data_IF_943957520553
#
_entry.id   IF_943957520553
#
_cell.length_a   1.000
_cell.length_b   1.000
_cell.length_c   1.000
_cell.angle_alpha   90.00
_cell.angle_beta   90.00
_cell.angle_gamma   90.00
#
_symmetry.space_group_name_H-M   'P 1'
#
loop_
_entity.id
_entity.type
_entity.pdbx_description
1 polymer ?
#
# COMPACT_ATOMS: atom_id res chain seq x y z
N UNK A 1 61.38 -40.98 1.63
CA UNK A 1 61.38 -42.29 0.47
C UNK A 1 60.02 -41.89 -0.64
N UNK A 2 60.22 -41.19 -1.82
CA UNK A 2 58.83 -41.15 -2.72
C UNK A 2 57.63 -40.84 -1.98
N UNK A 3 57.17 -39.57 -2.58
CA UNK A 3 56.62 -39.21 -3.26
C UNK A 3 55.30 -39.21 -3.73
N UNK A 4 54.29 -38.02 -3.46
CA UNK A 4 53.37 -37.48 -4.55
C UNK A 4 52.33 -38.13 -5.60
N UNK A 5 51.17 -37.61 -5.35
CA UNK A 5 50.62 -36.96 -6.60
C UNK A 5 49.49 -37.96 -6.95
N UNK A 6 47.82 -37.58 -6.42
CA UNK A 6 46.72 -36.90 -7.98
C UNK A 6 46.00 -38.00 -9.03
N UNK A 7 44.56 -37.66 -8.61
CA UNK A 7 43.37 -37.86 -9.88
C UNK A 7 42.54 -38.97 -10.18
N UNK A 8 41.92 -38.77 -9.27
CA UNK A 8 40.58 -39.45 -10.28
C UNK A 8 39.90 -40.71 -10.67
N UNK A 9 38.21 -40.98 -10.09
CA UNK A 9 37.87 -40.68 -11.51
C UNK A 9 36.03 -41.03 -10.30
N UNK A 10 35.32 -39.97 -10.88
CA UNK A 10 33.40 -40.35 -10.81
C UNK A 10 32.80 -41.79 -11.11
N UNK A 11 31.81 -42.01 -9.94
CA UNK A 11 30.91 -43.01 -10.20
C UNK A 11 29.69 -42.09 -9.93
N UNK A 12 29.03 -41.81 -10.56
CA UNK A 12 27.40 -41.35 -11.17
C UNK A 12 26.12 -42.33 -10.27
N UNK A 13 26.07 -41.98 -9.34
CA UNK A 13 24.25 -42.75 -9.28
C UNK A 13 22.86 -42.00 -9.08
N UNK A 14 22.59 -42.41 -10.49
CA UNK A 14 20.96 -41.60 -10.23
C UNK A 14 20.02 -42.79 -10.42
N UNK A 15 19.13 -41.80 -9.24
CA UNK A 15 17.96 -42.19 -9.29
C UNK A 15 17.09 -41.19 -8.24
N UNK A 16 16.15 -40.30 -8.83
CA UNK A 16 14.79 -40.46 -9.31
C UNK A 16 13.71 -40.64 -8.27
N UNK A 17 13.11 -39.27 -8.46
CA UNK A 17 11.89 -38.82 -7.96
C UNK A 17 11.57 -37.72 -9.06
N UNK A 18 10.71 -38.25 -9.65
CA UNK A 18 9.88 -37.17 -10.55
C UNK A 18 8.70 -37.38 -9.67
N UNK A 19 8.61 -36.17 -9.17
CA UNK A 19 7.15 -35.36 -8.94
C UNK A 19 7.04 -34.81 -9.76
N UNK A 20 5.85 -34.99 -11.48
CA UNK A 20 5.05 -34.32 -11.68
C UNK A 20 4.77 -33.27 -10.79
N UNK A 21 4.75 -31.94 -10.55
CA UNK A 21 3.48 -30.85 -10.35
C UNK A 21 3.65 -29.84 -11.38
N UNK A 22 3.03 -30.08 -12.53
CA UNK A 22 2.63 -29.02 -13.09
C UNK A 22 1.43 -28.64 -12.95
N UNK A 23 1.37 -27.26 -12.41
CA UNK A 23 0.05 -26.34 -12.60
C UNK A 23 1.01 -25.06 -12.57
N UNK A 24 0.43 -24.78 -14.02
CA UNK A 24 0.55 -23.17 -14.78
C UNK A 24 -0.73 -22.63 -14.08
N UNK A 25 0.48 -21.74 -12.83
CA UNK A 25 -0.53 -20.46 -12.93
C UNK A 25 0.49 -19.30 -12.19
N UNK A 26 0.04 -18.15 -13.55
CA UNK A 26 0.91 -17.32 -13.37
C UNK A 26 1.87 -16.72 -12.42
N UNK A 27 3.32 -16.48 -13.83
CA UNK A 27 4.13 -15.84 -12.90
C UNK A 27 4.09 -14.91 -12.67
N UNK A 28 3.82 -14.46 -11.31
CA UNK A 28 3.49 -13.28 -10.58
C UNK A 28 4.99 -12.77 -10.03
N UNK A 29 5.83 -12.37 -11.38
CA UNK A 29 7.19 -11.79 -11.19
C UNK A 29 7.65 -11.12 -10.36
N UNK A 30 6.36 -10.16 -9.76
CA UNK A 30 6.43 -9.02 -8.58
C UNK A 30 7.26 -9.67 -6.86
N UNK A 31 8.05 -8.66 -6.12
CA UNK A 31 8.57 -9.15 -5.22
C UNK A 31 7.30 -9.90 -4.90
N UNK A 32 7.95 -10.94 -3.40
CA UNK A 32 6.97 -12.14 -2.54
C UNK A 32 6.34 -10.75 -1.84
N UNK A 33 5.01 -10.90 -1.24
CA UNK A 33 4.27 -10.33 -0.26
C UNK A 33 4.97 -10.66 0.64
N UNK A 34 4.79 -9.54 2.19
CA UNK A 34 5.44 -10.02 3.58
C UNK A 34 4.02 -9.64 4.39
N UNK A 35 3.38 -8.96 3.73
CA UNK A 35 2.22 -8.28 4.97
C UNK A 35 2.72 -7.30 6.00
N UNK A 36 3.95 -6.54 5.39
CA UNK A 36 4.78 -5.53 6.51
C UNK A 36 5.28 -4.66 5.94
N UNK A 37 5.05 -3.96 6.71
CA UNK A 37 5.68 -2.14 7.21
C UNK A 37 7.14 -1.96 7.59
N UNK A 38 7.70 -2.10 6.74
CA UNK A 38 9.56 -1.59 7.57
C UNK A 38 9.56 -0.13 7.82
N UNK A 39 9.69 0.60 8.19
CA UNK A 39 10.10 1.79 8.42
C UNK A 39 11.06 1.92 9.75
N UNK A 40 12.37 2.88 9.68
CA UNK A 40 13.43 3.37 10.62
C UNK A 40 14.34 1.62 10.77
N UNK A 41 14.27 0.93 9.99
CA UNK A 41 14.96 -0.60 10.32
C UNK A 41 13.76 -1.70 11.08
N UNK A 42 12.99 -1.14 11.69
CA UNK A 42 11.81 -2.01 11.87
C UNK A 42 10.62 -2.37 11.25
N UNK A 43 10.86 -3.49 11.48
CA UNK A 43 9.19 -4.15 11.03
C UNK A 43 8.16 -4.05 11.52
N UNK A 44 7.16 -3.81 10.62
CA UNK A 44 5.59 -3.63 11.38
C UNK A 44 4.82 -4.97 10.84
N UNK A 45 3.75 -5.30 11.08
CA UNK A 45 3.19 -6.29 10.52
C UNK A 45 1.51 -5.96 10.40
N UNK A 46 1.52 -6.07 9.05
CA UNK A 46 -0.19 -5.66 8.54
C UNK A 46 -1.18 -6.61 8.76
N UNK A 47 -1.98 -6.17 9.23
CA UNK A 47 -2.95 -6.67 10.02
C UNK A 47 -4.12 -6.48 8.71
N UNK A 48 -4.66 -5.48 8.86
CA UNK A 48 -6.37 -5.37 8.20
C UNK A 48 -6.10 -4.23 7.49
N UNK A 49 -6.83 -3.91 6.32
CA UNK A 49 -7.14 -2.42 5.79
C UNK A 49 -8.20 -2.43 5.38
N UNK A 50 -8.76 -1.39 4.76
CA UNK A 50 -10.28 -0.85 4.20
C UNK A 50 -9.97 0.47 3.27
N UNK A 51 -11.01 -0.15 2.56
CA UNK A 51 -11.08 1.35 1.77
C UNK A 51 -12.01 2.54 1.37
N UNK A 52 -11.71 3.39 1.56
CA UNK A 52 -12.48 4.89 1.33
C UNK A 52 -12.48 5.18 0.16
N UNK A 53 -13.80 4.71 -0.48
CA UNK A 53 -14.62 5.73 -1.95
C UNK A 53 -15.09 6.69 -2.14
N UNK A 54 -14.27 7.63 -2.19
CA UNK A 54 -14.50 8.77 -2.20
C UNK A 54 -15.26 9.74 -3.94
N UNK A 55 -15.49 8.48 -4.77
CA UNK A 55 -16.44 8.87 -6.30
C UNK A 55 -14.91 10.09 -7.12
N UNK A 56 -15.66 10.97 -7.87
CA UNK A 56 -14.76 11.78 -8.68
C UNK A 56 -14.31 12.90 -8.33
N UNK A 57 -13.27 12.79 -8.34
CA UNK A 57 -12.23 13.95 -7.52
C UNK A 57 -11.37 14.86 -8.48
N UNK A 58 -10.76 16.06 -8.09
CA UNK A 58 -9.84 16.53 -9.31
C UNK A 58 -8.70 16.56 -8.03
N UNK A 59 -7.76 15.92 -8.87
CA UNK A 59 -6.48 15.51 -8.23
C UNK A 59 -5.44 17.10 -8.25
N UNK A 60 -5.46 17.77 -8.98
CA UNK A 60 -5.05 19.39 -9.48
C UNK A 60 -5.50 20.32 -8.17
N UNK A 61 -6.13 20.19 -6.87
CA UNK A 61 -7.02 20.41 -6.68
C UNK A 61 -7.00 20.43 -4.89
N UNK A 62 -6.10 21.00 -3.96
CA UNK A 62 -6.09 20.55 -2.93
C UNK A 62 -7.76 20.28 -2.03
N UNK A 63 -8.62 21.73 -2.26
CA UNK A 63 -9.66 21.81 -2.10
C UNK A 63 -10.69 20.51 -2.52
N UNK A 64 -10.64 19.91 -3.59
CA UNK A 64 -11.10 18.86 -4.54
C UNK A 64 -12.62 19.53 -5.51
N UNK A 65 -12.45 20.89 -5.74
CA UNK A 65 -13.03 21.96 -6.26
C UNK A 65 -12.73 22.53 -7.44
N UNK A 66 -12.56 21.79 -8.35
CA UNK A 66 -12.18 21.59 -9.53
C UNK A 66 -13.52 20.87 -11.13
N UNK A 67 -12.36 20.39 -12.16
CA UNK A 67 -12.67 19.55 -12.91
C UNK A 67 -12.55 18.25 -12.31
N UNK A 68 -13.59 17.27 -12.13
CA UNK A 68 -13.43 15.60 -11.82
C UNK A 68 -13.00 15.05 -12.61
N UNK A 69 -11.65 14.85 -12.89
CA UNK A 69 -10.58 14.22 -13.98
C UNK A 69 -10.33 13.08 -13.34
N UNK A 70 -10.57 12.57 -12.34
CA UNK A 70 -10.15 11.16 -11.83
C UNK A 70 -11.17 10.59 -10.30
N UNK A 71 -10.99 9.65 -10.40
CA UNK A 71 -11.80 8.99 -9.16
C UNK A 71 -10.91 8.79 -8.13
N UNK A 72 -11.19 8.81 -6.77
CA UNK A 72 -10.68 8.85 -5.27
C UNK A 72 -10.59 7.70 -4.71
N UNK A 73 -10.04 7.34 -4.12
CA UNK A 73 -9.59 6.35 -3.33
C UNK A 73 -9.16 5.92 -2.25
N UNK A 74 -9.15 6.15 -0.94
CA UNK A 74 -8.29 5.95 0.17
C UNK A 74 -8.01 4.17 0.64
N UNK A 75 -6.67 4.29 0.45
CA UNK A 75 -6.21 2.71 1.16
C UNK A 75 -5.60 3.14 2.31
N UNK A 76 -6.80 2.70 3.54
CA UNK A 76 -6.30 2.29 4.95
C UNK A 76 -5.69 0.97 5.27
N UNK A 77 -4.35 1.04 6.24
CA UNK A 77 -3.56 -0.16 6.50
C UNK A 77 -3.06 -0.16 7.55
N UNK A 78 -3.55 -1.31 8.83
CA UNK A 78 -2.43 -0.81 9.83
C UNK A 78 -2.70 -2.40 10.50
N UNK A 79 -1.85 -2.25 11.78
CA UNK A 79 -1.81 -3.73 12.93
C UNK A 79 -2.51 -3.72 13.73
N UNK A 80 -3.87 -3.09 13.84
CA UNK A 80 -5.10 -3.17 14.73
C UNK A 80 -5.90 -3.84 14.18
N UNK A 81 -7.20 -4.01 15.03
CA UNK A 81 -8.32 -4.76 14.40
C UNK A 81 -9.17 -3.63 14.32
N UNK A 82 -10.03 -3.69 12.61
CA UNK A 82 -11.22 -2.64 12.37
C UNK A 82 -12.35 -3.03 12.69
N UNK A 83 -12.90 -1.82 13.38
CA UNK A 83 -14.14 -1.36 13.66
C UNK A 83 -14.77 -0.59 13.52
N UNK A 84 -15.95 -0.99 12.78
CA UNK A 84 -16.93 0.02 11.98
C UNK A 84 -17.65 0.66 12.97
N UNK A 85 -17.93 2.21 13.47
CA UNK A 85 -18.36 2.94 14.19
C UNK A 85 -19.12 3.56 13.68
N UNK A 86 -20.37 4.11 14.21
CA UNK A 86 -21.62 4.97 13.33
C UNK A 86 -21.28 6.23 14.69
N UNK A 87 -20.97 7.55 14.53
CA UNK A 87 -20.78 8.67 15.44
C UNK A 87 -22.03 9.86 14.59
N UNK A 88 -22.84 10.73 15.33
CA UNK A 88 -23.02 11.40 14.27
C UNK A 88 -24.02 11.64 12.99
N UNK A 89 -24.11 10.02 12.76
CA UNK A 89 -24.41 10.11 11.76
C UNK A 89 -23.79 10.10 10.41
N UNK A 90 -22.86 9.79 11.08
CA UNK A 90 -21.49 9.24 9.62
C UNK A 90 -21.10 8.34 10.66
N UNK A 91 -20.05 7.25 9.21
CA UNK A 91 -19.73 5.42 9.94
C UNK A 91 -18.32 5.94 8.95
N UNK A 92 -17.31 5.00 10.19
CA UNK A 92 -16.10 5.28 9.43
C UNK A 92 -15.36 4.04 10.40
N UNK A 93 -14.10 3.62 9.80
CA UNK A 93 -13.45 2.38 10.77
C UNK A 93 -12.67 3.24 11.80
N UNK A 94 -12.26 2.66 12.86
CA UNK A 94 -11.53 2.84 13.50
C UNK A 94 -10.69 1.34 13.77
N UNK A 95 -9.08 1.73 14.24
CA UNK A 95 -8.40 0.64 14.08
C UNK A 95 -8.10 0.38 15.86
N UNK A 96 -8.45 -0.56 16.44
CA UNK A 96 -8.68 -0.69 17.89
C UNK A 96 -7.42 -1.31 18.08
N UNK A 97 -6.72 -1.08 18.70
CA UNK A 97 -5.54 -1.83 19.61
C UNK A 97 -3.66 -1.31 18.27
N UNK A 98 -4.31 -0.71 17.86
CA UNK A 98 -3.43 -0.02 16.33
C UNK A 98 -1.77 0.49 17.19
N UNK A 99 -1.16 0.16 16.96
CA UNK A 99 0.18 0.86 16.88
C UNK A 99 0.69 1.82 15.81
N UNK A 100 0.42 1.84 14.63
CA UNK A 100 0.13 2.59 13.81
C UNK A 100 -0.87 2.09 12.66
N UNK A 101 -1.30 3.71 12.00
CA UNK A 101 -1.71 3.89 10.41
C UNK A 101 -1.33 4.50 9.35
N UNK A 102 -1.91 3.91 8.07
CA UNK A 102 -1.42 4.46 7.44
C UNK A 102 -2.96 4.64 6.34
N UNK A 103 -2.46 5.97 5.27
CA UNK A 103 -3.41 6.32 4.71
C UNK A 103 -2.49 6.64 2.88
N UNK A 104 -3.17 6.01 2.26
CA UNK A 104 -3.04 6.85 0.98
C UNK A 104 -3.76 7.32 0.09
N UNK A 105 -3.84 8.18 -0.34
CA UNK A 105 -5.04 8.64 -1.63
C UNK A 105 -4.40 8.78 -3.01
N UNK A 106 -5.24 7.34 -3.58
CA UNK A 106 -5.10 6.83 -4.99
C UNK A 106 -5.82 8.07 -5.85
N UNK A 107 -5.55 8.46 -7.06
CA UNK A 107 -6.50 8.77 -7.51
C UNK A 107 -6.59 8.55 -9.21
N UNK A 108 -7.27 7.69 -9.60
CA UNK A 108 -7.15 6.64 -11.43
C UNK A 108 -7.88 7.59 -12.51
N UNK A 109 -7.37 7.87 -13.27
CA UNK A 109 -7.70 8.82 -14.62
C UNK A 109 -8.78 8.71 -15.30
N UNK A 110 -10.19 7.99 -14.45
CA UNK A 110 -11.48 7.87 -15.00
C UNK A 110 -12.76 8.86 -13.80
N UNK A 111 -14.09 8.72 -14.27
CA UNK A 111 -15.02 9.39 -13.09
C UNK A 111 -15.43 8.05 -12.79
N UNK A 112 -15.42 6.63 -13.63
CA UNK A 112 -16.01 5.44 -13.25
C UNK A 112 -15.06 4.86 -12.51
N UNK A 113 -15.47 3.51 -11.85
CA UNK A 113 -14.57 2.93 -10.37
C UNK A 113 -13.47 3.09 -10.97
N UNK A 114 -12.87 2.99 -9.27
CA UNK A 114 -11.23 2.34 -9.32
C UNK A 114 -10.52 1.53 -9.69
N UNK A 115 -9.40 1.49 -10.64
CA UNK A 115 -8.51 0.20 -11.16
C UNK A 115 -7.33 0.54 -10.37
N UNK A 116 -6.58 -0.56 -10.29
CA UNK A 116 -5.43 -1.16 -10.29
C UNK A 116 -4.14 -0.58 -11.04
N UNK A 117 -3.32 -0.83 -10.92
CA UNK A 117 -2.21 0.47 -11.13
C UNK A 117 -0.87 0.82 -10.76
N UNK A 118 0.33 1.20 -11.48
CA UNK A 118 1.24 1.93 -10.52
C UNK A 118 0.48 3.15 -10.29
N UNK A 119 0.84 3.90 -9.53
CA UNK A 119 0.49 5.25 -8.83
C UNK A 119 1.87 6.41 -8.93
N UNK A 120 2.16 7.62 -9.71
CA UNK A 120 2.81 8.33 -8.90
C UNK A 120 2.53 9.49 -7.94
N UNK A 121 3.57 10.13 -7.18
CA UNK A 121 3.55 11.40 -6.85
C UNK A 121 3.12 12.31 -7.62
N UNK A 122 1.87 13.03 -7.27
CA UNK A 122 2.16 14.63 -7.11
C UNK A 122 2.21 15.91 -6.33
N UNK A 123 2.46 16.75 -6.40
CA UNK A 123 2.32 17.82 -5.69
C UNK A 123 1.31 18.89 -6.31
N UNK A 124 0.14 18.75 -5.57
CA UNK A 124 -1.03 19.49 -6.30
C UNK A 124 -1.16 20.72 -6.04
N UNK A 125 0.05 21.61 -5.67
CA UNK A 125 0.63 23.24 -5.80
C UNK A 125 1.39 23.49 -7.37
N UNK A 126 1.69 22.10 -8.16
CA UNK A 126 2.61 22.31 -8.68
C UNK A 126 2.09 21.66 -10.36
N UNK A 127 0.93 20.91 -10.07
CA UNK A 127 0.45 20.15 -11.23
C UNK A 127 -0.52 20.97 -11.78
N UNK A 128 -0.80 21.10 -12.76
CA UNK A 128 -2.30 21.01 -13.48
C UNK A 128 -3.30 19.51 -13.78
N UNK A 129 -4.45 20.46 -13.95
CA UNK A 129 -4.95 18.89 -14.56
C UNK A 129 -4.16 17.86 -16.10
N UNK A 130 -4.43 18.89 -16.62
CA UNK A 130 -3.83 18.40 -18.09
C UNK A 130 -2.34 17.78 -17.77
N UNK A 131 -1.70 18.08 -16.80
CA UNK A 131 -0.49 17.02 -16.86
C UNK A 131 -0.66 15.74 -16.40
N UNK A 132 -1.79 15.53 -15.98
CA UNK A 132 -2.20 13.94 -14.98
C UNK A 132 -3.45 13.23 -15.60
N UNK A 133 -4.10 13.94 -16.76
CA UNK A 133 -5.20 13.52 -17.54
C UNK A 133 -5.51 12.20 -17.33
N UNK A 134 -4.34 11.30 -17.67
CA UNK A 134 -4.79 10.04 -17.70
C UNK A 134 -3.62 9.67 -16.89
N UNK A 135 -3.03 9.89 -16.02
CA UNK A 135 -2.02 8.99 -14.84
C UNK A 135 -2.71 8.64 -13.86
N UNK A 136 -2.22 8.17 -13.45
CA UNK A 136 -2.61 7.36 -12.03
C UNK A 136 -1.79 8.13 -11.20
N UNK A 137 -2.65 8.75 -10.00
CA UNK A 137 -1.49 9.58 -9.44
C UNK A 137 -2.08 9.74 -7.67
N UNK A 138 -0.82 9.63 -6.89
CA UNK A 138 -1.30 9.45 -5.75
C UNK A 138 -0.80 11.08 -4.72
N UNK A 139 -2.35 11.79 -3.88
CA UNK A 139 -1.78 12.86 -3.38
C UNK A 139 -1.48 13.05 -2.05
N UNK A 140 -1.18 12.14 -1.60
CA UNK A 140 -1.27 12.15 0.10
C UNK A 140 -0.57 10.56 0.24
N UNK A 141 0.26 9.79 0.90
CA UNK A 141 0.61 9.11 1.86
C UNK A 141 0.99 9.53 3.56
N UNK A 142 0.27 8.87 4.68
CA UNK A 142 0.38 9.43 5.98
C UNK A 142 0.72 8.43 6.62
N UNK A 143 1.87 8.16 7.28
CA UNK A 143 2.01 6.78 8.30
C UNK A 143 2.05 7.85 9.83
N UNK A 144 0.98 7.37 10.25
CA UNK A 144 0.85 7.93 11.91
C UNK A 144 1.18 7.09 13.04
N UNK A 145 1.42 7.39 13.82
CA UNK A 145 1.79 6.18 14.94
C UNK A 145 0.74 6.54 16.16
N UNK A 146 0.16 5.44 16.53
CA UNK A 146 -0.86 5.54 17.83
C UNK A 146 -0.08 5.20 18.76
N UNK A 147 0.12 6.30 19.48
CA UNK A 147 1.17 6.29 20.98
C UNK A 147 0.04 5.70 22.01
N UNK A 148 -0.80 6.40 22.02
CA UNK A 148 -2.28 5.60 23.31
C UNK A 148 -3.07 4.83 23.19
N UNK A 149 -2.99 4.38 22.28
CA UNK A 149 -3.12 3.19 21.67
C UNK A 149 -5.24 2.83 21.59
N UNK A 150 -5.58 4.05 21.40
CA UNK A 150 -6.90 4.24 21.18
C UNK A 150 -7.58 3.93 20.04
N UNK A 151 -6.86 3.85 18.88
CA UNK A 151 -7.37 3.77 17.38
C UNK A 151 -7.70 5.14 17.10
N UNK A 152 -7.77 5.98 17.70
CA UNK A 152 -8.29 7.58 17.22
C UNK A 152 -7.09 8.07 17.02
N UNK A 153 -7.22 9.10 15.76
CA UNK A 153 -5.87 10.41 15.17
C UNK A 153 -5.98 11.56 16.37
N UNK A 154 -5.53 11.39 17.44
CA UNK A 154 -5.79 12.22 18.46
C UNK A 154 -4.57 13.98 17.66
N UNK A 155 -5.18 14.81 17.44
CA UNK A 155 -4.30 16.27 17.34
C UNK A 155 -4.14 16.48 17.79
N UNK A 156 -4.31 16.59 19.32
CA UNK A 156 -3.66 17.33 20.46
C UNK A 156 -2.34 16.93 20.75
N UNK A 157 -2.08 15.44 20.14
CA UNK A 157 -0.66 14.48 20.16
C UNK A 157 0.28 14.94 18.93
N UNK A 158 0.88 15.80 19.38
CA UNK A 158 2.05 16.49 18.71
C UNK A 158 3.31 15.86 17.58
N UNK A 159 2.29 15.42 16.20
CA UNK A 159 3.07 15.10 15.60
C UNK A 159 3.70 13.74 15.28
N UNK A 160 3.11 12.72 15.57
CA UNK A 160 3.56 11.22 14.74
C UNK A 160 3.21 11.18 13.16
N UNK A 161 2.30 11.79 12.97
CA UNK A 161 1.99 12.09 11.08
C UNK A 161 3.45 12.30 9.83
N UNK A 162 3.79 11.17 9.43
CA UNK A 162 4.55 11.32 8.56
C UNK A 162 4.10 11.59 7.29
N UNK A 163 4.87 12.46 6.45
CA UNK A 163 3.61 12.74 5.16
C UNK A 163 4.75 12.40 4.17
N UNK A 164 5.02 11.02 3.19
CA UNK A 164 5.14 10.67 1.99
C UNK A 164 5.44 12.20 1.27
N UNK A 165 6.59 12.35 0.33
CA UNK A 165 6.37 13.47 -0.74
C UNK A 165 7.44 12.57 -1.51
N UNK A 166 6.47 12.13 -3.32
CA UNK A 166 6.98 11.23 -4.05
C UNK A 166 7.25 9.80 -3.57
N UNK A 167 7.86 9.18 -4.43
CA UNK A 167 8.14 7.67 -4.49
C UNK A 167 6.69 6.57 -5.34
N UNK A 168 6.43 5.65 -5.03
CA UNK A 168 5.71 4.67 -5.99
C UNK A 168 4.83 3.94 -5.43
N UNK A 169 3.55 3.89 -5.45
CA UNK A 169 2.37 2.96 -5.01
C UNK A 169 2.09 2.23 -6.48
N UNK A 170 2.18 0.56 -5.92
CA UNK A 170 1.72 -0.26 -6.57
C UNK A 170 0.09 -1.20 -6.02
N UNK A 171 -0.71 -0.82 -6.50
CA UNK A 171 -2.03 -1.60 -6.63
C UNK A 171 -2.16 -2.52 -7.51
N UNK A 172 -2.66 -4.03 -7.47
CA UNK A 172 -3.12 -4.68 -8.48
C UNK A 172 -4.13 -5.94 -7.85
N UNK A 173 -4.98 -5.80 -8.60
CA UNK A 173 -6.45 -6.54 -8.06
C UNK A 173 -7.86 -5.87 -8.14
N UNK A 174 -8.56 -6.34 -7.72
CA UNK A 174 -9.88 -5.69 -7.97
C UNK A 174 -10.74 -6.18 -6.91
N UNK A 175 -12.03 -5.61 -6.95
CA UNK A 175 -13.19 -6.03 -5.78
C UNK A 175 -12.70 -5.61 -4.33
N UNK A 176 -12.52 -6.50 -4.11
CA UNK A 176 -12.23 -6.61 -2.36
C UNK A 176 -10.61 -6.96 -2.07
N UNK A 177 -9.94 -7.51 -3.03
CA UNK A 177 -8.75 -8.69 -3.07
C UNK A 177 -7.80 -7.53 -3.71
N UNK A 178 -7.26 -6.93 -2.75
CA UNK A 178 -5.81 -6.09 -3.68
C UNK A 178 -4.41 -6.71 -2.69
N UNK A 179 -3.06 -6.75 -3.88
CA UNK A 179 -2.47 -6.23 -3.50
C UNK A 179 -1.52 -5.07 -3.33
N UNK A 180 -1.05 -4.49 -2.06
CA UNK A 180 -0.38 -3.28 -2.54
C UNK A 180 1.16 -3.71 -2.20
N UNK A 181 1.66 -2.31 -2.94
CA UNK A 181 3.15 -2.32 -2.90
C UNK A 181 4.11 -0.59 -2.89
N UNK A 182 4.59 -0.73 -1.78
CA UNK A 182 5.07 1.14 -1.64
C UNK A 182 6.45 1.19 -1.11
N UNK A 183 7.27 2.06 -1.42
CA UNK A 183 8.47 2.61 -1.14
C UNK A 183 8.52 4.18 -1.60
N UNK A 184 8.35 5.08 -0.29
CA UNK A 184 7.90 6.40 0.02
C UNK A 184 8.59 6.39 1.27
N UNK A 185 9.46 7.67 0.63
CA UNK A 185 10.13 9.33 0.79
C UNK A 185 9.28 9.65 2.20
N UNK A 186 9.53 9.70 3.26
CA UNK A 186 8.57 10.48 4.36
C UNK A 186 9.56 11.90 4.93
N UNK A 187 8.51 12.69 5.71
CA UNK A 187 9.03 14.14 5.73
C UNK A 187 10.19 14.01 6.97
N UNK A 188 10.37 13.02 7.53
CA UNK A 188 11.32 12.85 8.81
C UNK A 188 12.90 12.48 7.73
N UNK A 189 12.72 12.19 6.79
CA UNK A 189 14.06 11.53 5.61
C UNK A 189 14.54 10.15 5.32
N UNK A 190 13.66 9.17 5.97
CA UNK A 190 13.53 7.94 6.74
C UNK A 190 12.41 7.68 5.17
N UNK A 191 12.62 6.47 4.80
CA UNK A 191 11.87 5.71 4.04
C UNK A 191 11.05 4.56 4.24
N UNK A 192 9.69 4.63 4.37
CA UNK A 192 8.66 3.90 4.80
C UNK A 192 8.52 2.83 3.49
N UNK A 193 8.68 1.14 3.83
CA UNK A 193 8.66 0.35 2.60
C UNK A 193 7.64 -0.65 2.88
N UNK A 194 6.37 -0.97 1.89
CA UNK A 194 5.41 -2.08 2.16
C UNK A 194 5.23 -3.16 1.26
N UNK A 195 4.97 -4.15 1.46
CA UNK A 195 3.93 -4.96 0.69
C UNK A 195 3.03 -5.90 1.18
N UNK A 196 1.63 -5.75 0.96
CA UNK A 196 0.45 -6.72 1.43
C UNK A 196 -0.40 -6.84 0.98
N UNK A 197 -0.87 -7.88 1.04
CA UNK A 197 -2.04 -8.74 0.31
C UNK A 197 -3.03 -9.34 1.17
N UNK A 198 -4.43 -8.91 1.18
CA UNK A 198 -5.43 -8.87 1.59
C UNK A 198 -7.11 -8.60 1.17
N UNK A 199 -7.84 -9.15 1.88
CA UNK A 199 -9.15 -8.43 1.54
C UNK A 199 -9.45 -7.02 2.33
N UNK A 200 -10.12 -6.46 1.51
CA UNK A 200 -10.21 -5.21 1.92
C UNK A 200 -11.55 -4.96 2.26
N UNK A 201 -12.26 -4.19 3.47
CA UNK A 201 -13.60 -4.07 3.72
C UNK A 201 -13.97 -2.30 3.16
N UNK A 202 -15.33 -2.48 2.33
CA UNK A 202 -15.28 -0.68 1.55
C UNK A 202 -16.59 -0.22 2.75
N UNK A 203 -15.75 1.22 2.82
CA UNK A 203 -16.70 2.43 2.88
C UNK A 203 -16.99 2.87 1.86
N UNK A 204 -18.27 3.67 1.85
CA UNK A 204 -18.49 4.97 0.73
C UNK A 204 -18.80 5.92 1.69
N UNK A 205 -17.69 6.58 1.01
CA UNK A 205 -17.59 8.50 1.87
C UNK A 205 -18.95 9.16 0.96
N UNK A 206 -20.08 9.31 1.43
CA UNK A 206 -20.70 10.30 0.95
C UNK A 206 -20.27 11.74 0.71
N UNK A 207 -19.92 12.10 -0.11
CA UNK A 207 -19.80 13.71 -0.91
C UNK A 207 -21.08 14.06 -0.57
#
# INVERSE_FOLDING_TARGET
MMTSRFFKLTMFLLAGAMMFSCSDEDDDNGPAVTNTLTYDGKEYQIKSGHIEDYGPYDPARSDGRGTETHYRNRFCFTDGDLKLVTNGGETYYIAENATYNVYVDLNYPSTGTFSDGEFDFIDQNAVSNDDIVNLNVYTGFVLWFDRNGNGEQDYEEEITELIGAGGEVTIEGSDKHYKVRFQIPLSDGKTATGSFETDFEFIKYRG
#
